data_IF_204550254025
#
_entry.id   IF_204550254025
#
_cell.length_a   1.000
_cell.length_b   1.000
_cell.length_c   1.000
_cell.angle_alpha   90.00
_cell.angle_beta   90.00
_cell.angle_gamma   90.00
#
_symmetry.space_group_name_H-M   'P 1'
#
loop_
_entity.id
_entity.type
_entity.pdbx_description
1 polymer ?
#
# COMPACT_ATOMS: atom_id res chain seq x y z
N UNK A 1 -9.99 -21.73 -10.78
CA UNK A 1 -9.08 -20.36 -10.86
C UNK A 1 -8.78 -19.87 -9.77
N UNK A 2 -7.83 -19.33 -8.98
CA UNK A 2 -7.12 -19.43 -8.05
C UNK A 2 -7.11 -17.97 -7.88
N UNK A 3 -7.78 -17.78 -6.11
CA UNK A 3 -7.24 -16.20 -6.25
C UNK A 3 -5.39 -15.64 -6.52
N UNK A 4 -5.44 -14.29 -6.65
CA UNK A 4 -3.87 -13.54 -6.96
C UNK A 4 -4.28 -12.20 -6.96
N UNK A 5 -5.43 -11.94 -6.23
CA UNK A 5 -5.68 -10.65 -6.26
C UNK A 5 -6.15 -10.01 -4.85
N UNK A 6 -5.89 -8.63 -4.73
CA UNK A 6 -7.20 -8.09 -3.38
C UNK A 6 -7.10 -6.33 -4.42
N UNK A 7 -8.40 -6.30 -3.91
CA UNK A 7 -8.96 -4.83 -4.19
C UNK A 7 -8.65 -3.78 -3.10
N UNK A 8 -8.22 -2.54 -3.25
CA UNK A 8 -8.32 -1.65 -2.59
C UNK A 8 -8.94 -0.50 -3.19
N UNK A 9 -9.95 0.45 -2.29
CA UNK A 9 -10.75 1.87 -2.14
C UNK A 9 -9.89 2.77 -2.05
N UNK A 10 -9.52 3.97 -3.21
CA UNK A 10 -9.22 4.90 -2.05
C UNK A 10 -10.27 5.97 -2.47
N UNK A 11 -10.62 6.53 -1.91
CA UNK A 11 -12.03 7.64 -1.63
C UNK A 11 -11.56 8.78 -0.86
N UNK A 12 -12.00 9.73 -0.81
CA UNK A 12 -12.16 11.25 -0.02
C UNK A 12 -13.44 11.16 0.84
N UNK A 13 -13.28 11.98 1.87
CA UNK A 13 -14.34 11.89 2.83
C UNK A 13 -15.98 12.66 2.11
N UNK A 14 -15.54 13.46 1.25
CA UNK A 14 -16.73 14.26 0.14
C UNK A 14 -16.80 13.98 -1.00
N UNK A 15 -17.76 14.14 -1.48
CA UNK A 15 -18.07 13.84 -3.27
C UNK A 15 -17.31 15.46 -3.65
N UNK A 16 -17.48 16.51 -2.57
CA UNK A 16 -17.55 18.05 -3.20
C UNK A 16 -15.49 18.08 -3.18
N UNK A 17 -15.33 17.11 -2.25
CA UNK A 17 -13.83 17.70 -1.73
C UNK A 17 -12.77 17.26 -3.06
N UNK A 18 -12.68 18.43 -3.33
CA UNK A 18 -11.35 18.75 -4.65
C UNK A 18 -10.19 18.22 -4.25
N UNK A 19 -9.54 19.03 -2.84
CA UNK A 19 -8.57 18.94 -2.64
C UNK A 19 -7.83 17.49 -2.10
N UNK A 20 -7.34 16.88 -1.74
CA UNK A 20 -6.35 15.48 -1.52
C UNK A 20 -4.92 15.76 -1.74
N UNK A 21 -4.30 15.04 -0.97
CA UNK A 21 -3.17 14.62 -0.90
C UNK A 21 -2.64 13.88 -2.09
N UNK A 22 -1.70 13.68 -2.98
CA UNK A 22 -1.79 13.04 -4.09
C UNK A 22 0.08 13.54 -4.82
N UNK A 23 0.63 12.76 -4.33
CA UNK A 23 1.84 12.71 -4.83
C UNK A 23 2.35 12.34 -6.13
N UNK A 24 2.15 12.87 -7.04
CA UNK A 24 1.97 12.27 -8.30
C UNK A 24 3.37 12.13 -8.77
N UNK A 25 4.30 13.17 -8.56
CA UNK A 25 6.03 13.40 -9.06
C UNK A 25 6.53 12.08 -8.50
N UNK A 26 6.30 11.95 -6.95
CA UNK A 26 6.91 10.89 -6.48
C UNK A 26 6.59 9.23 -6.74
N UNK A 27 5.05 9.30 -6.98
CA UNK A 27 4.80 8.05 -7.48
C UNK A 27 5.05 7.49 -9.45
N UNK A 28 5.36 8.52 -9.59
CA UNK A 28 6.06 8.69 -11.09
C UNK A 28 6.77 8.06 -11.14
N UNK A 29 8.50 9.18 -10.04
CA UNK A 29 9.78 8.61 -10.33
C UNK A 29 9.79 7.27 -9.62
N UNK A 30 8.96 6.81 -8.50
CA UNK A 30 8.74 5.16 -8.49
C UNK A 30 8.67 4.17 -9.59
N UNK A 31 7.77 4.37 -10.56
CA UNK A 31 7.56 3.62 -11.67
C UNK A 31 8.22 4.21 -13.07
N UNK A 32 9.80 4.10 -12.79
CA UNK A 32 10.59 4.52 -13.84
C UNK A 32 10.15 5.75 -14.80
N UNK A 33 9.52 6.90 -14.00
CA UNK A 33 9.25 7.85 -14.67
C UNK A 33 8.01 7.92 -15.69
N UNK A 34 7.50 6.65 -15.34
CA UNK A 34 6.14 6.63 -15.70
C UNK A 34 4.91 6.92 -15.00
N UNK A 35 3.84 7.31 -15.43
CA UNK A 35 2.70 6.87 -14.61
C UNK A 35 2.12 5.72 -13.83
N UNK A 36 2.00 5.96 -12.69
CA UNK A 36 1.70 4.98 -11.89
C UNK A 36 0.39 4.31 -12.03
N UNK A 37 0.17 2.98 -12.59
CA UNK A 37 -1.36 2.55 -12.70
C UNK A 37 -2.11 1.94 -11.36
N UNK A 38 -3.20 1.77 -11.50
CA UNK A 38 -3.86 1.26 -10.51
C UNK A 38 -3.99 -0.44 -10.25
N UNK A 39 -3.32 -1.11 -11.16
CA UNK A 39 -2.85 -2.80 -11.06
C UNK A 39 -1.47 -2.62 -10.21
N UNK A 40 -0.86 -3.13 -9.44
CA UNK A 40 -0.03 -3.23 -8.46
C UNK A 40 0.52 -4.76 -8.50
N UNK A 41 1.76 -5.28 -8.67
CA UNK A 41 2.55 -6.31 -8.49
C UNK A 41 3.09 -6.10 -7.54
N UNK A 42 2.45 -6.70 -6.23
CA UNK A 42 3.39 -7.15 -5.02
C UNK A 42 3.75 -8.49 -4.33
N UNK A 43 4.77 -8.57 -3.84
CA UNK A 43 4.82 -9.48 -3.29
C UNK A 43 3.84 -9.79 -1.91
N UNK A 44 3.49 -11.08 -1.52
CA UNK A 44 3.18 -11.39 -0.40
C UNK A 44 3.71 -11.61 0.94
N UNK A 45 3.47 -10.89 1.86
CA UNK A 45 4.14 -10.33 3.57
C UNK A 45 4.68 -12.32 3.81
N UNK A 46 6.18 -12.53 3.60
CA UNK A 46 6.61 -13.47 3.71
C UNK A 46 8.03 -13.35 4.57
N UNK A 47 8.51 -14.74 4.75
CA UNK A 47 10.42 -14.16 5.14
C UNK A 47 10.51 -13.55 6.28
N UNK A 48 11.16 -12.96 6.92
CA UNK A 48 11.73 -11.91 7.73
C UNK A 48 10.15 -11.15 8.31
N UNK A 49 9.82 -10.53 7.16
CA UNK A 49 8.79 -9.47 7.69
C UNK A 49 7.71 -10.14 7.91
N UNK A 50 7.77 -11.31 7.72
CA UNK A 50 5.91 -12.25 8.37
C UNK A 50 6.56 -12.33 9.75
N UNK A 51 5.53 -11.56 10.93
CA UNK A 51 5.82 -11.89 12.41
C UNK A 51 5.59 -13.28 12.86
N UNK A 52 6.26 -13.73 13.43
CA UNK A 52 6.06 -14.91 14.39
C UNK A 52 5.74 -14.75 15.73
N UNK A 53 4.98 -15.50 16.04
CA UNK A 53 4.73 -15.61 17.62
C UNK A 53 6.13 -16.39 18.67
N UNK A 54 6.10 -16.35 20.41
CA UNK A 54 6.99 -17.10 20.75
C UNK A 54 6.73 -18.27 20.30
N UNK A 55 5.83 -19.03 20.10
CA UNK A 55 5.63 -20.63 19.54
C UNK A 55 6.23 -20.92 18.12
N UNK A 56 6.64 -19.62 17.71
CA UNK A 56 7.29 -19.82 15.99
C UNK A 56 6.31 -19.89 15.54
N UNK A 57 5.01 -19.70 15.18
CA UNK A 57 3.88 -19.55 14.50
C UNK A 57 3.46 -18.38 13.87
N UNK A 58 2.38 -18.26 12.88
CA UNK A 58 2.37 -17.08 12.46
C UNK A 58 1.22 -15.99 13.21
N UNK A 59 2.18 -14.55 13.83
CA UNK A 59 1.50 -14.14 14.77
C UNK A 59 0.63 -13.45 14.69
N UNK A 60 0.00 -12.97 13.12
CA UNK A 60 -1.25 -12.71 12.33
C UNK A 60 -1.05 -13.21 11.15
N UNK A 61 -2.63 -13.71 10.40
CA UNK A 61 -3.12 -14.51 9.67
C UNK A 61 -3.00 -13.89 7.97
N UNK A 62 -3.59 -12.60 8.89
CA UNK A 62 -3.50 -11.82 7.54
C UNK A 62 -2.51 -10.36 7.41
N UNK A 63 -1.26 -10.55 8.16
CA UNK A 63 -0.36 -9.82 7.57
C UNK A 63 -0.30 -9.21 6.39
N UNK A 64 -0.49 -7.73 6.00
CA UNK A 64 -0.32 -7.60 4.93
C UNK A 64 1.29 -7.19 4.46
N UNK A 65 1.66 -6.89 3.23
CA UNK A 65 2.74 -6.56 2.84
C UNK A 65 3.39 -5.23 3.16
N UNK A 66 4.37 -5.14 3.50
CA UNK A 66 4.90 -3.47 3.85
C UNK A 66 5.13 -2.73 2.58
N UNK A 67 5.58 -3.13 1.83
CA UNK A 67 5.69 -2.21 0.65
C UNK A 67 4.23 -1.94 -0.15
N UNK A 68 3.09 -2.49 0.19
CA UNK A 68 1.75 -1.95 -0.08
C UNK A 68 1.71 -0.45 0.83
N UNK A 69 1.90 -0.85 2.14
CA UNK A 69 1.51 0.11 3.08
C UNK A 69 2.66 1.57 2.60
N UNK A 70 4.09 0.91 2.21
CA UNK A 70 4.99 2.03 2.18
C UNK A 70 4.40 2.97 0.51
N UNK A 71 3.60 2.33 -0.24
CA UNK A 71 3.25 2.62 -1.67
C UNK A 71 2.07 3.60 -1.24
N UNK A 72 1.03 3.09 -0.42
CA UNK A 72 -0.14 3.94 -0.08
C UNK A 72 0.23 5.43 0.95
N UNK A 73 1.00 5.31 1.68
CA UNK A 73 1.91 6.47 2.07
C UNK A 73 2.08 7.47 1.56
N UNK A 74 3.23 6.97 1.00
CA UNK A 74 3.75 7.95 -0.56
C UNK A 74 3.33 8.85 -1.41
N UNK A 75 2.47 7.95 -1.68
CA UNK A 75 1.00 8.43 -2.44
C UNK A 75 0.52 9.35 -1.99
N UNK A 76 -0.13 9.22 -0.60
CA UNK A 76 -1.24 9.81 -0.38
C UNK A 76 -0.94 10.66 1.03
N UNK A 77 0.36 10.62 1.28
CA UNK A 77 0.18 11.56 2.92
C UNK A 77 1.69 12.34 2.65
N UNK A 78 2.13 13.62 3.52
CA UNK A 78 3.22 14.11 3.94
C UNK A 78 3.59 13.96 4.94
N UNK A 79 5.16 13.85 5.38
CA UNK A 79 5.86 13.89 6.67
C UNK A 79 5.24 14.91 7.65
N UNK A 80 4.69 13.84 8.23
CA UNK A 80 3.62 14.62 9.45
C UNK A 80 2.45 14.65 9.36
N UNK A 81 1.76 14.05 8.62
CA UNK A 81 0.32 13.68 9.02
C UNK A 81 0.54 12.30 9.70
N UNK A 82 -0.71 12.56 10.46
CA UNK A 82 -1.38 11.26 11.01
C UNK A 82 -2.11 10.11 10.49
N UNK A 83 -1.67 9.09 10.47
CA UNK A 83 -2.21 7.67 9.90
C UNK A 83 -3.16 6.97 11.04
#
# INVERSE_FOLDING_TARGET
FTNAHETLIWAVRDADQKKYTFNYDAMKALNDDLQMRSDWTLPICTGGERLKDDEGGKAHPTQKPESLLHRVLLATTNPGDTV
#
